data_IF_295312139493
#
_entry.id   IF_295312139493
#
_cell.length_a   1.000
_cell.length_b   1.000
_cell.length_c   1.000
_cell.angle_alpha   90.00
_cell.angle_beta   90.00
_cell.angle_gamma   90.00
#
_symmetry.space_group_name_H-M   'P 1'
#
loop_
_entity.id
_entity.type
_entity.pdbx_description
1 polymer ?
#
# COMPACT_ATOMS: atom_id res chain seq x y z
N UNK A 1 6.21 -20.07 11.89
CA UNK A 1 5.02 -19.23 12.76
C UNK A 1 5.87 -17.95 13.64
N UNK A 2 7.36 -18.44 13.55
CA UNK A 2 7.80 -16.85 14.47
C UNK A 2 7.52 -15.47 14.68
N UNK A 3 7.27 -15.46 12.92
CA UNK A 3 7.52 -14.02 11.91
C UNK A 3 6.09 -13.89 12.13
N UNK A 4 4.95 -13.85 12.49
CA UNK A 4 3.44 -13.40 12.26
C UNK A 4 3.44 -12.64 14.01
N UNK A 5 4.54 -13.14 15.07
CA UNK A 5 3.77 -12.41 16.48
C UNK A 5 4.91 -11.28 16.68
N UNK A 6 5.59 -10.97 15.70
CA UNK A 6 7.03 -10.15 15.92
C UNK A 6 6.51 -8.50 15.79
N UNK A 7 5.86 -8.15 17.24
CA UNK A 7 5.68 -6.33 17.28
C UNK A 7 6.10 -5.50 16.16
N UNK A 8 7.43 -5.23 16.18
CA UNK A 8 8.07 -4.71 15.37
C UNK A 8 8.42 -5.29 13.96
N UNK A 9 7.23 -5.11 13.04
CA UNK A 9 7.52 -5.27 11.39
C UNK A 9 7.83 -3.97 10.83
N UNK A 10 9.53 -3.65 11.01
CA UNK A 10 9.58 -2.66 9.84
C UNK A 10 9.42 -2.71 8.32
N UNK A 11 9.36 -3.93 8.37
CA UNK A 11 9.02 -4.29 6.85
C UNK A 11 7.53 -4.08 6.18
N UNK A 12 7.04 -4.46 7.12
CA UNK A 12 5.28 -4.15 7.21
C UNK A 12 5.51 -2.40 6.98
N UNK A 13 5.84 -1.80 8.25
CA UNK A 13 5.75 -0.75 8.23
C UNK A 13 6.20 0.57 6.96
N UNK A 14 7.39 -0.28 6.27
CA UNK A 14 8.19 0.67 5.06
C UNK A 14 7.38 0.60 3.66
N UNK A 15 6.43 -0.63 4.00
CA UNK A 15 5.74 -0.79 2.50
C UNK A 15 4.16 -0.18 2.85
N UNK A 16 3.76 -0.03 3.92
CA UNK A 16 2.54 0.59 3.94
C UNK A 16 3.01 2.25 3.97
N UNK A 17 4.10 2.43 4.57
CA UNK A 17 4.63 3.94 3.98
C UNK A 17 4.62 4.42 2.59
N UNK A 18 5.13 3.30 1.77
CA UNK A 18 5.02 3.54 0.64
C UNK A 18 3.73 3.62 -0.49
N UNK A 19 2.98 2.72 0.16
CA UNK A 19 1.27 2.90 -0.26
C UNK A 19 0.35 3.80 0.25
N UNK A 20 0.80 4.40 1.51
CA UNK A 20 0.40 5.83 1.43
C UNK A 20 1.36 7.38 1.18
N UNK A 21 2.36 7.11 0.67
CA UNK A 21 2.87 8.25 -0.18
C UNK A 21 2.65 8.15 -1.25
N UNK A 22 2.42 7.14 -1.85
CA UNK A 22 1.48 6.81 -3.53
C UNK A 22 0.48 7.40 -3.21
N UNK A 23 -0.14 7.04 -2.80
CA UNK A 23 -1.67 7.16 -3.00
C UNK A 23 -2.47 8.71 -2.51
N UNK A 24 -1.63 9.17 -1.89
CA UNK A 24 -2.05 10.66 -0.93
C UNK A 24 -1.48 11.26 -1.12
N UNK A 25 -0.11 11.71 -1.83
CA UNK A 25 0.52 12.99 -2.07
C UNK A 25 -0.22 13.25 -3.12
N UNK A 26 0.06 14.74 -3.62
CA UNK A 26 0.10 15.36 -4.94
C UNK A 26 1.55 14.98 -5.68
N UNK A 27 0.97 14.06 -6.62
CA UNK A 27 2.02 13.59 -7.30
C UNK A 27 1.10 13.72 -8.84
N UNK A 28 1.79 13.41 -9.77
CA UNK A 28 0.93 13.47 -11.20
C UNK A 28 0.78 12.28 -11.49
N UNK A 29 -0.84 11.92 -11.79
CA UNK A 29 -1.16 10.56 -12.33
C UNK A 29 -0.38 9.93 -12.82
N UNK A 30 0.49 9.97 -14.17
CA UNK A 30 1.17 9.00 -14.51
C UNK A 30 2.22 8.13 -13.57
N UNK A 31 2.63 9.42 -12.68
CA UNK A 31 3.64 8.68 -11.57
C UNK A 31 3.25 8.09 -10.51
N UNK A 32 1.88 8.23 -10.10
CA UNK A 32 1.61 7.47 -9.33
C UNK A 32 0.83 6.36 -9.86
N UNK A 33 0.36 6.27 -11.03
CA UNK A 33 0.38 4.62 -11.68
C UNK A 33 1.66 3.94 -11.97
N UNK A 34 2.63 4.67 -12.61
CA UNK A 34 3.98 4.35 -12.51
C UNK A 34 4.43 3.23 -11.37
N UNK A 35 4.15 3.97 -10.01
CA UNK A 35 4.70 3.38 -8.68
C UNK A 35 3.91 2.07 -8.14
N UNK A 36 2.32 1.92 -8.88
CA UNK A 36 1.76 1.43 -8.39
C UNK A 36 1.91 0.05 -9.33
N UNK A 37 1.87 0.27 -10.96
CA UNK A 37 2.64 -0.91 -11.70
C UNK A 37 3.80 -1.53 -10.89
N UNK A 38 4.76 -0.54 -11.03
CA UNK A 38 6.18 -1.09 -9.98
C UNK A 38 5.89 -1.31 -8.86
N UNK A 39 4.54 -1.63 -8.29
CA UNK A 39 4.68 -2.40 -6.96
C UNK A 39 5.68 -3.38 -6.33
N UNK A 40 6.37 -3.77 -7.04
CA UNK A 40 7.30 -5.40 -6.45
C UNK A 40 8.75 -4.14 -6.39
N UNK A 41 8.88 -3.63 -7.32
CA UNK A 41 10.31 -2.52 -6.75
C UNK A 41 9.88 -1.69 -5.55
N UNK A 42 8.75 -1.50 -4.94
CA UNK A 42 8.35 -1.12 -3.10
C UNK A 42 9.32 -2.06 -2.27
N UNK A 43 9.73 -1.16 -1.10
CA UNK A 43 10.71 -2.13 -0.06
C UNK A 43 9.75 -3.31 0.16
N UNK A 44 10.27 -4.40 0.23
CA UNK A 44 9.47 -5.34 1.10
C UNK A 44 8.20 -5.95 0.62
N UNK A 45 7.97 -5.38 -0.94
CA UNK A 45 6.77 -5.89 -1.94
C UNK A 45 6.29 -7.06 -1.60
N UNK A 46 7.15 -8.15 -1.79
CA UNK A 46 6.91 -9.42 -1.79
C UNK A 46 6.57 -10.29 -0.24
N UNK A 47 7.32 -9.44 0.91
CA UNK A 47 7.18 -9.93 1.71
C UNK A 47 5.69 -9.49 2.44
N UNK A 48 5.05 -8.26 1.90
CA UNK A 48 4.33 -7.83 2.70
C UNK A 48 2.79 -8.46 1.57
N UNK A 49 3.27 -8.85 0.28
CA UNK A 49 2.27 -9.40 -1.03
C UNK A 49 3.03 -10.30 -1.55
N UNK A 50 3.08 -11.44 -1.24
CA UNK A 50 3.46 -12.87 -1.77
C UNK A 50 3.41 -12.81 -2.94
N UNK A 51 1.68 -12.70 -3.27
CA UNK A 51 1.48 -12.37 -4.73
C UNK A 51 0.39 -11.68 -4.81
N UNK A 52 -0.11 -11.02 -6.01
CA UNK A 52 -0.84 -10.07 -6.39
C UNK A 52 -2.13 -9.57 -5.79
N UNK A 53 -3.00 -10.56 -6.00
CA UNK A 53 -3.91 -10.73 -5.10
C UNK A 53 -4.75 -9.91 -4.37
N UNK A 54 -4.07 -9.44 -3.60
CA UNK A 54 -4.33 -8.28 -2.52
C UNK A 54 -4.18 -7.06 -2.64
N UNK A 55 -3.60 -6.87 -3.67
CA UNK A 55 -3.19 -5.79 -4.06
C UNK A 55 -4.18 -5.34 -5.23
N UNK A 56 -4.71 -5.99 -6.16
CA UNK A 56 -5.63 -5.52 -6.93
C UNK A 56 -6.59 -4.83 -7.00
N UNK A 57 -7.43 -4.74 -5.94
CA UNK A 57 -8.17 -3.85 -5.32
C UNK A 57 -7.71 -2.20 -5.62
N UNK A 58 -6.25 -2.02 -4.95
CA UNK A 58 -5.83 -1.26 -5.13
C UNK A 58 -5.49 -1.05 -6.32
N UNK A 59 -5.25 -1.49 -7.57
CA UNK A 59 -5.14 -0.59 -9.10
C UNK A 59 -6.81 -0.59 -9.60
N UNK A 60 -7.94 -1.38 -9.21
CA UNK A 60 -8.75 -0.99 -9.62
C UNK A 60 -9.15 0.03 -9.32
N UNK A 61 -9.42 0.84 -7.93
CA UNK A 61 -9.79 1.54 -7.72
C UNK A 61 -9.04 2.91 -7.94
N UNK A 62 -7.62 3.46 -8.11
CA UNK A 62 -6.52 3.67 -8.62
C UNK A 62 -6.69 4.46 -10.02
N UNK A 63 -6.95 2.76 -10.71
CA UNK A 63 -6.96 3.29 -12.47
C UNK A 63 -8.62 3.84 -12.59
N UNK A 64 -9.55 3.73 -11.64
CA UNK A 64 -10.74 4.18 -12.26
C UNK A 64 -10.92 5.88 -11.74
N UNK A 65 -10.47 5.96 -10.39
CA UNK A 65 -10.45 7.55 -10.02
C UNK A 65 -9.15 8.35 -10.32
N UNK A 66 -7.76 8.05 -10.84
CA UNK A 66 -7.34 8.52 -11.63
C UNK A 66 -6.84 9.98 -10.87
N UNK A 67 -7.10 10.02 -9.54
CA UNK A 67 -6.78 11.05 -8.47
C UNK A 67 -5.90 10.73 -6.97
N UNK A 68 -5.61 11.28 -6.53
CA UNK A 68 -4.92 10.94 -4.71
C UNK A 68 -6.42 10.76 -3.94
N UNK A 69 -5.82 9.63 -3.78
CA UNK A 69 -6.74 9.33 -2.67
C UNK A 69 -6.69 9.81 -0.74
N UNK A 70 -7.54 9.74 0.06
CA UNK A 70 -7.65 10.37 1.45
C UNK A 70 -7.63 8.91 1.91
N UNK A 71 -6.37 8.58 3.12
CA UNK A 71 -5.84 7.97 3.69
C UNK A 71 -7.23 7.62 5.05
N UNK A 72 -8.21 6.81 4.82
CA UNK A 72 -9.00 6.34 5.81
C UNK A 72 -8.96 5.93 7.23
N UNK A 73 -7.69 4.66 6.85
CA UNK A 73 -7.08 3.97 8.61
C UNK A 73 -6.19 3.70 8.16
N UNK A 74 -5.41 3.78 9.47
CA UNK A 74 -3.85 3.48 9.27
C UNK A 74 -3.65 3.00 10.68
N UNK A 75 -4.32 2.00 11.36
CA UNK A 75 -4.09 1.25 12.87
C UNK A 75 -3.37 -0.32 12.35
N UNK A 76 -3.46 -1.13 13.45
CA UNK A 76 -3.02 -2.21 13.67
C UNK A 76 -4.18 -3.28 12.98
N UNK A 77 -4.14 -4.01 12.61
CA UNK A 77 -5.04 -5.71 12.39
C UNK A 77 -3.87 -6.50 12.46
N UNK A 78 -3.98 -7.43 13.53
CA UNK A 78 -3.57 -8.87 13.61
C UNK A 78 -2.05 -8.35 14.27
N UNK A 79 -1.73 -7.53 14.85
CA UNK A 79 -0.63 -6.88 15.11
C UNK A 79 0.62 -6.67 13.71
N UNK A 80 -0.13 -6.54 12.29
CA UNK A 80 0.57 -5.42 11.49
C UNK A 80 -0.43 -4.21 10.99
N UNK A 81 0.29 -3.62 10.82
CA UNK A 81 -0.16 -1.99 10.41
C UNK A 81 -0.95 -2.18 9.23
N UNK A 82 -1.58 -1.64 9.05
CA UNK A 82 -2.83 -1.78 8.26
C UNK A 82 -3.48 -0.45 7.34
N UNK A 83 -3.53 -0.11 5.86
CA UNK A 83 -4.02 1.22 5.53
C UNK A 83 -5.44 0.95 4.50
N UNK A 84 -5.89 1.64 4.69
CA UNK A 84 -7.14 1.98 3.55
C UNK A 84 -7.48 3.46 3.12
N UNK A 85 -7.71 3.49 1.68
CA UNK A 85 -7.76 4.80 0.94
C UNK A 85 -9.24 4.59 0.13
N UNK A 86 -9.63 6.01 0.52
CA UNK A 86 -11.11 6.59 -0.26
C UNK A 86 -10.62 7.63 -1.46
N UNK A 87 -11.74 7.06 -2.81
CA UNK A 87 -11.42 8.04 -3.62
C UNK A 87 -12.68 8.41 -3.78
N UNK A 88 -12.65 9.71 -4.34
CA UNK A 88 -14.30 10.08 -4.13
C UNK A 88 -14.68 11.54 -4.89
#
# INVERSE_FOLDING_TARGET
MRQFWKEDDEQNLTFQQFLIDTCTQQRDEEQRKRALLDWEAAPFARYCHPREEHLLPLHVCQGLAGEQAQLVFDKPILKRKSVAFLWS
#
